data_IF_940534916566
#
_entry.id   IF_940534916566
#
_cell.length_a   1.000
_cell.length_b   1.000
_cell.length_c   1.000
_cell.angle_alpha   90.00
_cell.angle_beta   90.00
_cell.angle_gamma   90.00
#
_symmetry.space_group_name_H-M   'P 1'
#
loop_
_entity.id
_entity.type
_entity.pdbx_description
1 polymer ?
#
# COMPACT_ATOMS: atom_id res chain seq x y z
N UNK A 1 6.48 -13.88 19.25
CA UNK A 1 6.29 -12.25 20.03
C UNK A 1 4.72 -12.59 20.70
N UNK A 2 4.69 -12.55 21.95
CA UNK A 2 3.80 -12.17 22.93
C UNK A 2 3.58 -10.85 23.39
N UNK A 3 3.28 -10.05 22.49
CA UNK A 3 2.65 -8.55 23.00
C UNK A 3 1.10 -8.73 23.19
N UNK A 4 0.51 -8.17 24.48
CA UNK A 4 -0.51 -8.27 24.40
C UNK A 4 -1.21 -7.55 23.37
N UNK A 5 -2.49 -7.23 23.15
CA UNK A 5 -3.34 -6.60 21.90
C UNK A 5 -3.23 -5.10 22.14
N UNK A 6 -3.20 -4.54 24.06
CA UNK A 6 -2.58 -2.98 24.27
C UNK A 6 -1.47 -2.55 23.41
N UNK A 7 -0.23 -3.53 23.24
CA UNK A 7 0.71 -2.85 22.58
C UNK A 7 0.91 -1.92 21.36
N UNK A 8 -0.45 -2.51 20.17
CA UNK A 8 -0.91 -2.02 19.47
C UNK A 8 -2.01 -0.88 19.28
N UNK A 9 -3.23 -1.86 20.31
CA UNK A 9 -4.43 -1.14 19.90
C UNK A 9 -4.50 -0.56 20.87
N UNK A 10 -3.51 -0.11 21.77
CA UNK A 10 -3.91 0.78 22.91
C UNK A 10 -5.47 0.27 23.56
N UNK A 11 -5.43 1.46 24.46
CA UNK A 11 -6.34 0.86 25.63
C UNK A 11 -6.19 0.96 27.38
N UNK A 12 -7.12 0.01 27.95
CA UNK A 12 -6.77 -0.17 29.49
C UNK A 12 -6.96 -1.53 29.50
N UNK A 13 -6.01 -2.68 29.44
CA UNK A 13 -6.54 -4.05 29.91
C UNK A 13 -6.70 -4.43 31.19
N UNK A 14 -6.51 -3.36 32.26
CA UNK A 14 -6.82 -3.72 33.65
C UNK A 14 -8.48 -2.79 34.25
N UNK A 15 -8.74 -2.47 33.19
CA UNK A 15 -10.31 -2.17 33.55
C UNK A 15 -11.26 -3.19 32.94
N UNK A 16 -12.05 -3.15 33.99
CA UNK A 16 -13.65 -3.95 33.89
C UNK A 16 -14.77 -3.74 33.41
N UNK A 17 -14.76 -2.28 33.18
CA UNK A 17 -15.66 -1.19 32.70
C UNK A 17 -15.24 -1.43 31.04
N UNK A 18 -16.19 -1.93 30.27
CA UNK A 18 -15.98 -1.65 28.31
C UNK A 18 -15.65 -0.47 28.22
N UNK A 19 -16.25 0.37 28.85
CA UNK A 19 -16.00 2.15 28.49
C UNK A 19 -14.44 2.39 28.90
N UNK A 20 -14.06 2.03 29.88
CA UNK A 20 -12.74 2.22 30.20
C UNK A 20 -11.89 1.69 29.87
N UNK A 21 -11.79 0.38 29.39
CA UNK A 21 -10.91 -0.66 28.80
C UNK A 21 -10.77 -0.06 27.41
N UNK A 22 -12.01 1.04 26.70
CA UNK A 22 -11.90 1.08 25.30
C UNK A 22 -11.56 2.30 24.94
N UNK A 23 -10.89 3.12 26.42
CA UNK A 23 -11.05 4.67 26.28
C UNK A 23 -9.49 4.88 25.58
N UNK A 24 -9.40 5.13 24.77
CA UNK A 24 -7.87 5.44 23.82
C UNK A 24 -7.55 4.48 22.78
N UNK A 25 -8.42 3.28 22.75
CA UNK A 25 -8.25 2.24 21.87
C UNK A 25 -8.55 2.95 20.33
N UNK A 26 -7.11 2.20 19.53
CA UNK A 26 -7.12 2.10 18.11
C UNK A 26 -7.73 1.07 17.20
N UNK A 27 -8.93 1.62 16.72
CA UNK A 27 -9.30 0.62 16.28
C UNK A 27 -8.57 0.09 14.97
N UNK A 28 -7.84 1.25 14.10
CA UNK A 28 -7.27 0.55 12.62
C UNK A 28 -5.66 0.58 13.28
N UNK A 29 -4.48 -0.03 14.13
CA UNK A 29 -3.10 0.77 14.81
C UNK A 29 -2.15 0.75 13.66
N UNK A 30 -2.20 -0.05 12.88
CA UNK A 30 -1.63 0.16 11.57
C UNK A 30 -1.60 1.54 10.60
N UNK A 31 -2.62 1.87 10.79
CA UNK A 31 -2.45 3.79 10.20
C UNK A 31 -2.09 4.42 11.31
N UNK A 32 -2.16 4.22 12.56
CA UNK A 32 -0.70 5.34 13.66
C UNK A 32 0.60 4.25 13.05
N UNK A 33 1.50 5.29 12.67
CA UNK A 33 2.65 4.67 12.27
C UNK A 33 4.07 4.35 13.45
N UNK A 34 3.02 4.88 14.97
CA UNK A 34 3.75 4.78 16.51
C UNK A 34 3.61 2.83 16.97
N UNK A 35 2.46 2.48 16.52
CA UNK A 35 2.12 1.32 16.37
C UNK A 35 2.91 0.09 15.74
N UNK A 36 3.45 -0.04 14.92
CA UNK A 36 4.69 -0.69 14.59
C UNK A 36 5.66 0.06 14.60
N UNK A 37 6.39 1.59 14.49
CA UNK A 37 7.51 2.40 14.74
C UNK A 37 8.25 1.88 16.02
N UNK A 38 7.55 1.55 17.07
CA UNK A 38 7.85 0.95 18.30
C UNK A 38 9.46 0.01 17.92
N UNK A 39 9.01 -1.34 17.01
CA UNK A 39 10.51 -2.51 16.73
C UNK A 39 10.71 -1.78 15.46
N UNK A 40 9.85 -1.33 14.38
CA UNK A 40 10.31 -0.76 13.16
C UNK A 40 10.41 0.44 13.02
N UNK A 41 11.15 1.14 13.58
CA UNK A 41 11.35 3.04 13.83
C UNK A 41 11.74 3.30 12.48
N UNK A 42 12.66 2.61 11.77
CA UNK A 42 13.57 3.49 10.59
C UNK A 42 12.61 3.69 9.58
N UNK A 43 11.93 1.91 9.23
CA UNK A 43 10.82 1.46 8.23
C UNK A 43 9.57 1.98 8.65
N UNK A 44 9.49 2.70 9.82
CA UNK A 44 8.29 3.76 9.79
C UNK A 44 7.93 4.93 9.31
N UNK A 45 9.49 5.50 10.19
CA UNK A 45 10.18 6.96 9.65
C UNK A 45 9.63 7.02 8.33
N UNK A 46 10.22 6.07 7.28
CA UNK A 46 10.62 6.01 5.57
C UNK A 46 9.16 6.25 5.17
N UNK A 47 8.46 5.08 5.92
CA UNK A 47 7.34 5.07 4.88
C UNK A 47 6.10 6.24 5.32
N UNK A 48 6.67 6.86 5.94
CA UNK A 48 5.35 8.34 6.47
C UNK A 48 5.71 8.96 5.26
N UNK A 49 6.78 8.74 4.81
CA UNK A 49 6.85 9.80 3.01
C UNK A 49 6.74 9.11 2.18
N UNK A 50 6.64 7.72 2.07
CA UNK A 50 6.39 6.63 1.07
C UNK A 50 4.94 7.31 0.00
N UNK A 51 5.20 7.03 -1.43
CA UNK A 51 3.77 7.61 -1.97
C UNK A 51 2.46 6.59 -1.63
N UNK A 52 3.02 5.66 -1.15
CA UNK A 52 2.16 4.22 -0.55
C UNK A 52 0.87 4.88 0.14
N UNK A 53 1.99 5.58 1.47
CA UNK A 53 1.14 6.31 2.20
C UNK A 53 0.64 7.54 2.65
N UNK A 54 1.05 8.62 1.58
CA UNK A 54 1.23 9.73 1.28
C UNK A 54 -0.16 10.15 0.34
N UNK A 55 -0.33 9.14 -0.46
CA UNK A 55 -0.96 9.32 -1.99
C UNK A 55 -0.86 10.29 -2.46
N UNK A 56 0.28 11.30 -2.34
CA UNK A 56 0.70 12.47 -3.11
C UNK A 56 0.93 12.39 -4.27
N UNK A 57 1.22 11.38 -4.92
CA UNK A 57 1.47 11.19 -6.20
C UNK A 57 0.13 11.25 -6.96
N UNK A 58 -0.82 10.48 -6.68
CA UNK A 58 -2.13 10.68 -7.31
C UNK A 58 -2.60 12.14 -7.29
N UNK A 59 -2.58 12.98 -6.37
CA UNK A 59 -2.75 14.40 -6.32
C UNK A 59 -2.12 15.05 -7.73
N UNK A 60 -0.71 14.80 -7.36
CA UNK A 60 0.45 15.30 -7.99
C UNK A 60 -0.22 14.92 -9.63
N UNK A 61 -0.73 13.80 -10.14
CA UNK A 61 -1.15 13.11 -11.12
C UNK A 61 -2.51 14.16 -11.87
N UNK A 62 -3.27 14.28 -11.14
CA UNK A 62 -4.38 15.35 -11.69
C UNK A 62 -4.14 16.68 -11.89
N UNK A 63 -3.43 17.03 -10.87
CA UNK A 63 -3.26 18.79 -10.64
C UNK A 63 -3.27 19.59 -11.67
N UNK A 64 -2.12 19.16 -12.97
CA UNK A 64 -2.61 19.90 -14.42
C UNK A 64 -3.56 20.25 -15.23
N UNK A 65 -4.85 19.41 -14.20
CA UNK A 65 -5.89 19.44 -15.03
C UNK A 65 -6.82 20.66 -14.15
N UNK A 66 -6.39 21.25 -12.98
CA UNK A 66 -7.32 22.46 -12.46
C UNK A 66 -6.38 23.49 -12.63
N UNK A 67 -7.42 24.66 -12.28
CA UNK A 67 -7.19 25.96 -12.04
C UNK A 67 -6.67 25.65 -9.99
N UNK A 68 -5.92 26.87 -9.70
CA UNK A 68 -6.10 26.82 -8.46
C UNK A 68 -6.98 26.87 -7.64
N UNK A 69 -8.04 27.66 -7.95
CA UNK A 69 -9.10 27.49 -7.33
C UNK A 69 -10.14 26.11 -7.68
N UNK A 70 -9.96 25.60 -8.32
CA UNK A 70 -10.60 23.90 -7.94
C UNK A 70 -10.03 22.95 -7.92
N UNK A 71 -8.43 23.09 -7.70
CA UNK A 71 -7.12 22.35 -6.69
C UNK A 71 -7.80 22.76 -5.09
N UNK A 72 -7.54 23.59 -4.31
CA UNK A 72 -8.60 23.53 -3.09
C UNK A 72 -9.78 23.11 -2.63
N UNK A 73 -10.91 23.26 -4.02
CA UNK A 73 -12.00 22.41 -3.91
C UNK A 73 -11.97 20.71 -4.15
N UNK A 74 -10.99 20.62 -4.93
CA UNK A 74 -10.42 19.29 -5.22
C UNK A 74 -10.13 18.30 -4.42
N UNK A 75 -9.11 19.44 -3.15
CA UNK A 75 -8.48 18.64 -2.40
C UNK A 75 -9.45 18.48 -0.77
N UNK A 76 -9.98 20.08 -0.61
CA UNK A 76 -11.17 19.41 0.39
C UNK A 76 -12.28 18.40 0.04
N UNK A 77 -12.71 18.11 -1.17
CA UNK A 77 -14.20 17.35 -1.54
C UNK A 77 -13.88 16.02 -2.13
N UNK A 78 -12.70 16.09 -2.52
CA UNK A 78 -12.55 14.49 -3.46
C UNK A 78 -11.54 14.10 -3.24
N UNK A 79 -9.99 14.47 -3.08
CA UNK A 79 -8.34 13.94 -2.77
C UNK A 79 -8.76 13.24 -1.26
N UNK A 80 -9.05 14.37 -0.31
CA UNK A 80 -9.19 13.27 1.42
C UNK A 80 -9.98 12.39 1.18
N UNK A 81 -11.73 12.75 0.73
CA UNK A 81 -12.17 11.47 0.57
C UNK A 81 -12.66 10.63 -0.33
N UNK A 82 -12.29 10.27 -1.51
CA UNK A 82 -11.68 9.28 -2.45
C UNK A 82 -10.97 8.88 -2.40
N UNK A 83 -9.71 9.64 -3.35
CA UNK A 83 -8.46 9.53 -3.67
C UNK A 83 -7.48 8.75 -2.85
N UNK A 84 -7.59 9.34 -1.50
CA UNK A 84 -6.64 9.03 -0.44
C UNK A 84 -7.27 7.76 0.17
N UNK A 85 -8.30 7.19 -0.10
CA UNK A 85 -9.31 5.93 0.34
C UNK A 85 -7.76 4.59 0.10
N UNK A 86 -7.18 4.82 -1.10
CA UNK A 86 -6.14 4.23 -1.48
C UNK A 86 -4.86 4.66 -0.19
N UNK A 87 -4.81 5.18 0.47
CA UNK A 87 -3.59 5.19 1.58
C UNK A 87 -3.60 3.75 1.97
N UNK A 88 -2.06 3.34 2.01
CA UNK A 88 -1.71 1.84 2.72
C UNK A 88 -1.10 2.10 3.69
N UNK A 89 -1.62 1.59 4.71
CA UNK A 89 -1.06 1.15 6.20
C UNK A 89 -0.60 -0.09 6.07
N UNK A 90 0.64 -0.50 7.22
CA UNK A 90 1.71 -1.29 7.23
C UNK A 90 0.81 -2.58 7.29
N UNK A 91 -0.66 -2.32 7.78
CA UNK A 91 -1.38 -3.36 8.19
C UNK A 91 -2.23 -4.09 7.03
N UNK A 92 -2.04 -2.87 6.21
CA UNK A 92 -3.13 -3.18 5.04
C UNK A 92 -2.40 -4.80 4.03
N UNK A 93 -0.74 -4.20 4.17
CA UNK A 93 -0.34 -5.71 3.70
C UNK A 93 0.15 -7.01 4.63
N UNK A 94 0.92 -6.07 5.84
CA UNK A 94 1.65 -6.95 6.71
C UNK A 94 0.63 -8.13 7.45
N UNK A 95 -0.33 -7.98 8.07
CA UNK A 95 -1.70 -8.30 8.89
C UNK A 95 -2.69 -8.92 8.20
N UNK A 96 -2.33 -10.06 8.34
CA UNK A 96 -3.89 -10.74 7.71
C UNK A 96 -4.91 -11.48 8.81
N UNK A 97 -6.01 -11.01 8.75
CA UNK A 97 -7.22 -11.52 10.18
C UNK A 97 -7.36 -13.13 9.29
N UNK A 98 -8.10 -13.44 10.38
CA UNK A 98 -8.33 -15.05 10.31
C UNK A 98 -9.81 -14.77 9.16
N UNK A 99 -9.94 -15.63 8.65
CA UNK A 99 -11.32 -15.57 7.89
C UNK A 99 -12.56 -16.17 8.70
N UNK A 100 -13.72 -15.39 8.76
CA UNK A 100 -14.79 -15.76 9.12
C UNK A 100 -15.88 -16.12 8.42
N UNK A 101 -16.73 -17.21 7.35
CA UNK A 101 -17.78 -17.08 6.78
C UNK A 101 -17.03 -16.13 5.32
N UNK A 102 -15.89 -16.11 4.83
CA UNK A 102 -15.10 -15.94 3.72
C UNK A 102 -14.85 -14.18 3.80
N UNK A 103 -15.49 -13.48 5.07
CA UNK A 103 -15.02 -12.25 5.75
C UNK A 103 -13.53 -12.12 6.60
N UNK A 104 -12.74 -11.42 6.63
CA UNK A 104 -11.42 -11.19 7.23
C UNK A 104 -12.38 -10.67 8.63
N UNK A 105 -12.85 -11.25 9.77
CA UNK A 105 -13.36 -10.03 11.04
C UNK A 105 -12.21 -10.09 11.50
N UNK A 106 -11.58 -9.23 11.49
CA UNK A 106 -10.79 -8.73 12.41
C UNK A 106 -10.27 -8.94 13.71
N UNK A 107 -11.73 -9.06 14.57
CA UNK A 107 -12.18 -9.27 15.63
C UNK A 107 -12.21 -10.40 16.82
N UNK A 108 -11.99 -11.62 16.30
CA UNK A 108 -11.97 -12.86 17.23
C UNK A 108 -10.95 -13.86 17.14
N UNK A 109 -9.99 -13.58 16.17
CA UNK A 109 -8.90 -14.42 15.39
C UNK A 109 -7.81 -13.69 16.06
N UNK A 110 -6.44 -14.70 15.77
CA UNK A 110 -5.05 -13.98 15.86
C UNK A 110 -5.30 -13.27 14.97
N UNK A 111 -4.52 -12.22 14.64
CA UNK A 111 -3.46 -11.43 13.66
C UNK A 111 -2.66 -12.63 13.02
N UNK A 112 -2.44 -12.54 12.05
CA UNK A 112 -1.40 -13.75 11.27
C UNK A 112 -0.48 -12.54 10.53
N UNK A 113 0.81 -11.94 11.07
CA UNK A 113 1.63 -11.00 10.68
C UNK A 113 2.19 -11.70 9.36
N UNK A 114 2.56 -11.27 8.08
CA UNK A 114 3.15 -11.81 6.96
C UNK A 114 4.59 -10.99 6.76
N UNK A 115 5.31 -11.61 5.75
CA UNK A 115 6.07 -11.04 5.27
C UNK A 115 5.25 -10.17 3.83
N UNK A 116 4.46 -10.89 3.39
CA UNK A 116 3.47 -9.89 2.43
C UNK A 116 3.16 -11.15 1.41
N UNK A 117 1.44 -11.12 0.82
CA UNK A 117 1.28 -12.20 -0.12
C UNK A 117 1.44 -11.15 -0.98
N UNK A 118 1.53 -11.42 -2.51
CA UNK A 118 2.04 -10.34 -3.87
C UNK A 118 0.53 -11.00 -4.50
N UNK A 119 0.03 -10.26 -4.84
CA UNK A 119 -0.45 -10.35 -6.22
C UNK A 119 -2.19 -9.65 -5.43
N UNK A 120 -2.49 -10.66 -4.74
CA UNK A 120 -4.12 -9.84 -4.25
C UNK A 120 -4.18 -8.71 -3.28
N UNK A 121 -2.90 -9.36 -2.55
CA UNK A 121 -2.49 -7.90 -1.28
C UNK A 121 -2.40 -6.42 -2.68
N UNK A 122 -1.90 -6.74 -3.53
CA UNK A 122 -1.62 -5.26 -4.12
C UNK A 122 -2.73 -4.94 -5.30
N UNK A 123 -3.55 -5.97 -5.92
CA UNK A 123 -5.08 -5.88 -6.51
C UNK A 123 -5.82 -5.55 -5.55
N UNK A 124 -5.82 -5.33 -4.37
CA UNK A 124 -6.88 -4.34 -3.56
C UNK A 124 -7.24 -3.09 -4.00
N UNK A 125 -5.88 -2.50 -3.95
CA UNK A 125 -5.87 -1.33 -4.36
C UNK A 125 -5.62 -0.93 -5.97
N UNK A 126 -4.79 -2.00 -6.78
CA UNK A 126 -4.34 -1.82 -8.44
C UNK A 126 -4.77 -2.88 -8.88
N UNK A 127 -6.33 -3.40 -8.69
CA UNK A 127 -6.90 -4.15 -9.58
C UNK A 127 -8.01 -3.45 -10.78
N UNK A 128 -8.58 -2.06 -10.36
CA UNK A 128 -8.83 -1.43 -11.13
C UNK A 128 -8.21 -1.29 -12.69
N UNK A 129 -6.86 -1.18 -13.00
CA UNK A 129 -6.36 -2.13 -14.22
C UNK A 129 -4.75 -2.60 -14.22
N UNK A 130 -4.26 -2.12 -13.20
CA UNK A 130 -2.71 -2.81 -13.43
C UNK A 130 -2.95 -4.36 -13.19
N UNK A 131 -3.52 -4.92 -12.56
CA UNK A 131 -3.46 -5.74 -12.22
C UNK A 131 -4.16 -6.91 -12.85
N UNK A 132 -5.39 -6.71 -13.22
CA UNK A 132 -6.18 -7.26 -14.64
C UNK A 132 -5.46 -7.27 -16.00
N UNK A 133 -4.66 -5.80 -16.37
CA UNK A 133 -3.75 -6.19 -17.37
C UNK A 133 -2.55 -6.97 -17.24
N UNK A 134 -1.75 -7.24 -16.04
CA UNK A 134 -0.75 -8.14 -15.96
C UNK A 134 -1.21 -9.45 -15.89
N UNK A 135 -2.68 -9.66 -15.59
CA UNK A 135 -2.81 -11.81 -15.42
C UNK A 135 -3.72 -11.32 -16.79
N UNK A 136 -4.41 -10.88 -17.39
CA UNK A 136 -5.06 -10.83 -18.48
C UNK A 136 -6.65 -11.13 -18.42
N UNK A 137 -7.13 -10.87 -16.87
CA UNK A 137 -8.40 -11.15 -16.31
C UNK A 137 -9.61 -10.48 -17.02
N UNK A 138 -8.99 -8.82 -17.86
CA UNK A 138 -10.06 -8.04 -19.10
C UNK A 138 -10.10 -8.63 -20.30
N UNK A 139 -9.69 -9.85 -20.64
CA UNK A 139 -9.82 -10.38 -21.77
C UNK A 139 -8.90 -10.42 -22.56
N UNK A 140 -7.97 -9.81 -22.13
CA UNK A 140 -6.42 -9.15 -23.03
C UNK A 140 -5.56 -10.81 -22.44
N UNK A 141 -4.44 -10.90 -23.58
CA UNK A 141 -3.29 -11.74 -23.16
C UNK A 141 -2.52 -11.34 -21.53
N UNK A 142 -2.11 -12.28 -20.64
CA UNK A 142 -1.66 -11.91 -19.99
C UNK A 142 -0.22 -11.32 -20.17
N UNK A 143 0.60 -10.62 -19.26
CA UNK A 143 1.99 -10.30 -19.66
C UNK A 143 2.80 -11.38 -19.73
N UNK A 144 4.02 -11.50 -20.75
CA UNK A 144 4.78 -12.32 -20.69
C UNK A 144 5.68 -12.84 -19.49
N UNK A 145 5.74 -11.47 -18.13
CA UNK A 145 6.84 -11.84 -16.93
C UNK A 145 5.38 -12.79 -16.34
N UNK A 146 4.23 -12.42 -15.92
CA UNK A 146 3.07 -13.02 -15.57
C UNK A 146 3.20 -15.09 -15.74
N UNK A 147 2.97 -14.99 -17.09
CA UNK A 147 3.00 -16.18 -18.07
C UNK A 147 4.43 -17.09 -17.69
N UNK A 148 6.02 -16.68 -17.08
CA UNK A 148 6.49 -16.99 -16.40
C UNK A 148 7.11 -17.03 -15.02
N UNK A 149 5.46 -16.67 -14.21
CA UNK A 149 5.40 -16.89 -13.15
C UNK A 149 6.01 -15.56 -12.46
N UNK A 150 6.44 -14.48 -12.91
CA UNK A 150 6.85 -13.38 -12.32
C UNK A 150 5.80 -12.60 -11.51
N UNK A 151 5.90 -12.28 -10.49
CA UNK A 151 5.27 -11.29 -9.26
C UNK A 151 5.20 -9.61 -9.34
N UNK A 152 5.03 -9.30 -8.70
CA UNK A 152 4.85 -7.50 -8.90
C UNK A 152 6.06 -7.26 -7.88
N UNK A 153 6.70 -8.03 -6.76
CA UNK A 153 7.86 -7.73 -6.34
C UNK A 153 9.08 -8.65 -6.94
N UNK A 154 8.70 -9.19 -7.76
CA UNK A 154 10.13 -9.94 -8.82
C UNK A 154 10.68 -8.16 -9.50
N UNK A 155 9.56 -7.52 -9.45
CA UNK A 155 10.27 -5.69 -10.21
C UNK A 155 10.19 -4.90 -9.30
N UNK A 156 9.32 -4.61 -8.61
CA UNK A 156 8.99 -3.71 -7.49
C UNK A 156 9.81 -4.17 -6.15
N UNK A 157 10.88 -3.30 -5.99
CA UNK A 157 11.42 -3.55 -4.65
C UNK A 157 10.89 -2.68 -3.00
N UNK A 158 11.14 -3.43 -2.17
CA UNK A 158 10.77 -2.84 -0.75
C UNK A 158 10.94 -0.97 -0.79
N UNK A 159 11.66 -0.84 -1.51
CA UNK A 159 12.40 0.60 -0.96
C UNK A 159 11.51 1.43 -1.78
N UNK A 160 10.77 0.87 -2.61
CA UNK A 160 9.65 1.57 -3.88
C UNK A 160 8.40 1.41 -2.49
N UNK A 161 8.09 0.70 -2.08
CA UNK A 161 6.70 0.81 -0.85
C UNK A 161 7.32 1.46 0.70
N UNK A 162 8.71 0.89 1.25
CA UNK A 162 8.82 1.63 2.22
C UNK A 162 9.21 3.31 2.10
N UNK A 163 9.72 3.72 0.96
CA UNK A 163 10.36 4.72 1.01
C UNK A 163 11.86 4.76 1.53
N UNK A 164 12.44 5.61 1.10
CA UNK A 164 13.97 5.82 1.72
C UNK A 164 14.17 6.63 2.64
N UNK A 165 13.00 7.49 2.88
CA UNK A 165 13.26 8.59 3.84
C UNK A 165 12.88 10.19 3.17
N UNK A 166 13.08 9.89 1.55
CA UNK A 166 12.70 11.41 0.87
C UNK A 166 11.23 11.35 0.78
N UNK A 167 10.56 12.46 0.87
CA UNK A 167 9.47 12.91 0.08
C UNK A 167 9.34 13.09 -1.23
N UNK A 168 9.01 11.99 -2.32
CA UNK A 168 8.91 11.86 -3.28
C UNK A 168 7.01 12.71 -3.70
N UNK A 169 7.03 13.31 -4.63
CA UNK A 169 5.72 14.22 -5.01
C UNK A 169 5.28 13.25 -6.14
N UNK A 170 6.29 12.62 -6.95
CA UNK A 170 5.46 11.49 -8.04
C UNK A 170 6.45 10.59 -7.93
N UNK A 171 5.55 9.12 -9.52
CA UNK A 171 6.04 8.08 -9.20
C UNK A 171 7.35 8.41 -9.95
N UNK A 172 7.72 9.09 -11.11
CA UNK A 172 9.22 9.19 -11.41
C UNK A 172 9.79 9.74 -10.86
N UNK A 173 9.70 10.35 -9.73
CA UNK A 173 10.65 11.09 -8.83
C UNK A 173 11.42 9.82 -8.13
N UNK A 174 10.75 8.34 -7.97
CA UNK A 174 11.17 7.50 -7.01
C UNK A 174 12.44 6.93 -8.22
N UNK A 175 13.63 6.82 -7.21
CA UNK A 175 14.88 5.83 -8.06
C UNK A 175 14.88 4.70 -7.99
N UNK A 176 13.95 4.07 -6.94
CA UNK A 176 13.91 2.64 -6.79
C UNK A 176 13.10 2.13 -8.13
N UNK A 177 12.18 2.89 -8.61
CA UNK A 177 11.18 2.37 -9.48
C UNK A 177 11.78 1.32 -10.98
N UNK A 178 11.18 0.24 -10.89
CA UNK A 178 11.78 -0.49 -11.86
C UNK A 178 12.08 0.06 -13.39
N UNK A 179 12.88 -0.35 -14.03
CA UNK A 179 13.22 -0.71 -15.51
C UNK A 179 13.54 -1.99 -15.92
N UNK A 180 12.82 -1.30 -17.64
CA UNK A 180 13.76 -2.65 -18.09
C UNK A 180 15.10 -3.32 -18.04
N UNK A 181 15.77 -2.02 -18.56
CA UNK A 181 17.07 -2.27 -18.57
C UNK A 181 17.82 -2.66 -17.33
N UNK A 182 17.17 -3.10 -15.90
CA UNK A 182 17.31 -3.10 -14.77
C UNK A 182 17.73 -4.98 -15.14
N UNK A 183 17.03 -5.60 -15.77
CA UNK A 183 16.87 -7.03 -16.36
C UNK A 183 17.52 -7.38 -17.71
N UNK A 184 17.36 -6.14 -18.19
CA UNK A 184 17.77 -6.29 -19.87
C UNK A 184 18.65 -5.53 -20.69
N UNK A 185 19.74 -5.37 -19.81
CA UNK A 185 21.09 -4.17 -20.02
C UNK A 185 21.29 -4.13 -21.88
N UNK A 186 20.89 -5.25 -22.32
CA UNK A 186 21.54 -5.33 -24.04
C UNK A 186 20.47 -4.54 -24.66
N UNK A 187 19.42 -3.98 -24.54
CA UNK A 187 18.81 -3.94 -25.89
C UNK A 187 17.39 -5.18 -26.29
N UNK A 188 17.60 -6.01 -25.64
CA UNK A 188 15.74 -7.01 -25.99
C UNK A 188 15.09 -6.35 -25.12
N UNK A 189 15.02 -5.35 -25.30
CA UNK A 189 13.71 -4.57 -24.79
C UNK A 189 12.34 -5.11 -25.54
N UNK A 190 11.42 -5.51 -24.79
CA UNK A 190 10.38 -5.20 -25.26
C UNK A 190 9.39 -4.37 -26.42
N UNK A 191 8.64 -5.24 -27.75
CA UNK A 191 8.81 -4.19 -28.53
C UNK A 191 7.98 -2.84 -27.67
N UNK A 192 8.15 -1.74 -28.86
CA UNK A 192 7.54 -0.12 -28.17
C UNK A 192 6.28 -0.43 -27.51
N UNK A 193 5.21 -1.13 -28.31
CA UNK A 193 3.72 -1.47 -27.65
C UNK A 193 3.63 -2.00 -26.28
N UNK A 194 4.90 -2.99 -25.89
CA UNK A 194 4.56 -3.30 -24.81
C UNK A 194 5.28 -2.69 -23.62
N UNK A 195 5.89 -1.67 -23.92
CA UNK A 195 6.16 -0.87 -22.97
C UNK A 195 5.25 0.21 -22.49
N UNK A 196 3.97 0.54 -23.24
CA UNK A 196 2.96 1.53 -22.78
C UNK A 196 1.97 0.67 -21.89
N UNK A 197 1.42 -0.61 -22.22
CA UNK A 197 0.44 -1.33 -21.12
C UNK A 197 0.91 -1.16 -19.30
N UNK A 198 1.92 -1.29 -18.78
CA UNK A 198 2.59 -0.89 -17.65
C UNK A 198 3.00 0.61 -17.18
#
# INVERSE_FOLDING_TARGET
FKAGCILCHAGNDGELSKEKAHLGMLKKPSDNLRSCGVCHKKTAANYAKSLHYTTIGQRTGVMPRFSEAELKTFDEKVFEKSCRSCHASCGDCHVKGAPVGGISIGLVAKHKFVKQDEGKTCAFCHGGRVYPEYTGDYGGAPDVHYQKGMLCMDCHKKAEFHGDGTAYKSKNEVPQRPACKSCHPQGKEAKKETQVAH
#
